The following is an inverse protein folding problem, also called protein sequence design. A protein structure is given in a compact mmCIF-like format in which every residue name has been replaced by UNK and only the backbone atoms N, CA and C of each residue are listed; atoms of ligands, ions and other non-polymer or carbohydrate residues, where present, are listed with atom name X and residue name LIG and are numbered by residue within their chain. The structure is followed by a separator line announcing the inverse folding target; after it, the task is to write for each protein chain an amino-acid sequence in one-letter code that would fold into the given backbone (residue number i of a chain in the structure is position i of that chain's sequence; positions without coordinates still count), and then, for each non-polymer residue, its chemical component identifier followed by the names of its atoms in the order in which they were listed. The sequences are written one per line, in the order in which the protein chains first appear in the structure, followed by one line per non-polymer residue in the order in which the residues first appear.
data_IF_315682194268
#
_entry.id   IF_315682194268
#
_cell.length_a   1.000
_cell.length_b   1.000
_cell.length_c   1.000
_cell.angle_alpha   90.00
_cell.angle_beta   90.00
_cell.angle_gamma   90.00
#
_symmetry.space_group_name_H-M   'P 1'
#
loop_
_entity.id
_entity.type
_entity.pdbx_description
1 polymer ?
#
# COMPACT_ATOMS: atom_id res chain seq x y z
N UNK A 1 38.23 -38.39 32.94
CA UNK A 1 37.11 -38.43 31.59
C UNK A 1 35.50 -37.71 32.71
N UNK A 2 34.73 -37.30 32.14
CA UNK A 2 34.96 -35.68 31.47
C UNK A 2 33.91 -34.78 32.08
N UNK A 3 34.06 -34.50 32.88
CA UNK A 3 34.00 -32.88 33.65
C UNK A 3 34.47 -31.37 33.32
N UNK A 4 35.30 -31.50 32.00
CA UNK A 4 36.09 -30.31 31.57
C UNK A 4 35.22 -29.98 30.63
N UNK A 5 34.14 -30.66 29.75
CA UNK A 5 33.39 -30.34 28.09
C UNK A 5 32.41 -29.87 28.35
N UNK A 6 31.58 -30.01 29.31
CA UNK A 6 30.04 -29.51 29.54
C UNK A 6 29.90 -27.85 29.71
N UNK A 7 31.38 -27.34 30.58
CA UNK A 7 31.09 -25.94 30.82
C UNK A 7 31.97 -25.22 29.74
N UNK A 8 31.94 -25.63 28.55
CA UNK A 8 32.80 -24.48 27.46
C UNK A 8 31.53 -24.42 26.06
N UNK A 9 30.14 -24.68 26.59
CA UNK A 9 29.34 -24.28 25.60
C UNK A 9 28.10 -23.34 26.01
N UNK A 10 28.26 -22.98 27.18
CA UNK A 10 26.94 -22.09 27.79
C UNK A 10 28.09 -20.69 27.94
N UNK A 11 28.89 -20.09 27.51
CA UNK A 11 29.62 -19.14 27.61
C UNK A 11 30.39 -18.74 26.17
N UNK A 12 29.41 -18.63 25.16
CA UNK A 12 30.15 -17.73 23.61
C UNK A 12 28.65 -17.68 23.47
N UNK A 13 27.86 -16.73 23.56
CA UNK A 13 26.87 -15.76 23.16
C UNK A 13 26.48 -14.70 23.23
N UNK A 14 27.11 -14.20 24.44
CA UNK A 14 26.54 -12.95 24.92
C UNK A 14 27.74 -11.84 24.83
N UNK A 15 28.51 -11.62 23.06
CA UNK A 15 29.40 -10.51 22.88
C UNK A 15 29.03 -10.14 21.78
N UNK A 16 27.77 -10.55 21.05
CA UNK A 16 27.64 -9.98 19.24
C UNK A 16 25.62 -10.12 19.86
N UNK A 17 25.49 -9.69 20.96
CA UNK A 17 24.11 -9.33 20.43
C UNK A 17 24.31 -7.73 19.81
N UNK A 18 23.66 -7.25 18.61
CA UNK A 18 23.42 -6.17 18.13
C UNK A 18 23.13 -5.35 19.49
N UNK A 19 23.77 -4.20 19.78
CA UNK A 19 22.81 -2.97 20.54
C UNK A 19 21.15 -3.00 19.58
N UNK A 20 20.21 -4.10 20.55
CA UNK A 20 19.08 -3.35 21.08
C UNK A 20 18.68 -2.15 20.89
N UNK A 21 19.19 -1.36 20.05
CA UNK A 21 18.47 0.31 19.86
C UNK A 21 17.26 0.09 19.78
N UNK A 22 16.78 0.67 20.97
CA UNK A 22 15.34 0.47 21.37
C UNK A 22 15.05 1.65 19.93
N UNK A 23 13.88 0.75 19.34
CA UNK A 23 13.25 1.44 18.14
C UNK A 23 12.46 2.55 19.51
N UNK A 24 12.80 3.89 19.43
CA UNK A 24 12.27 5.08 19.86
C UNK A 24 11.32 4.96 18.78
N UNK A 25 10.03 4.35 19.52
CA UNK A 25 9.09 4.00 18.60
C UNK A 25 9.01 5.05 17.95
N UNK A 26 9.40 4.70 16.45
CA UNK A 26 9.56 5.86 15.27
C UNK A 26 7.96 6.16 14.87
N UNK A 27 7.39 7.71 15.89
CA UNK A 27 6.08 7.76 15.31
C UNK A 27 6.33 7.44 13.26
N UNK A 28 5.24 6.73 13.52
CA UNK A 28 5.04 6.89 11.91
C UNK A 28 5.63 7.86 11.28
N UNK A 29 6.88 7.66 10.31
CA UNK A 29 7.44 8.86 9.27
C UNK A 29 5.76 8.86 8.84
N UNK A 30 5.49 10.36 9.11
CA UNK A 30 4.17 11.29 7.84
C UNK A 30 4.63 11.30 6.80
N UNK A 31 4.83 9.86 6.45
CA UNK A 31 5.08 9.89 4.81
C UNK A 31 3.99 10.35 4.46
N UNK A 32 4.18 11.66 3.26
CA UNK A 32 2.81 12.11 3.18
C UNK A 32 2.61 10.71 1.77
N UNK A 33 1.39 10.60 1.68
CA UNK A 33 1.39 9.55 1.05
C UNK A 33 1.33 10.07 -0.37
N UNK A 34 1.06 9.29 -1.28
CA UNK A 34 1.40 9.92 -3.11
C UNK A 34 -0.29 10.57 -3.16
N UNK A 35 0.34 11.67 -4.35
CA UNK A 35 -0.93 12.16 -4.54
C UNK A 35 -1.24 11.37 -6.17
N UNK A 36 -2.24 11.34 -6.66
CA UNK A 36 -2.19 10.80 -8.02
C UNK A 36 -3.22 11.18 -8.12
N UNK A 37 -3.70 11.76 -10.02
CA UNK A 37 -4.70 12.03 -10.47
C UNK A 37 -5.94 11.63 -11.03
N UNK A 38 -7.20 11.90 -11.19
CA UNK A 38 -7.94 11.21 -12.40
C UNK A 38 -8.69 12.14 -13.31
N UNK A 39 -8.94 12.41 -14.69
CA UNK A 39 -9.13 13.52 -14.90
C UNK A 39 -10.23 12.60 -16.22
N UNK A 40 -11.38 13.29 -16.98
CA UNK A 40 -11.74 13.04 -18.06
C UNK A 40 -11.10 13.11 -19.15
N UNK A 41 -10.28 13.70 -19.29
CA UNK A 41 -8.93 14.00 -20.29
C UNK A 41 -8.27 13.26 -20.41
N UNK A 42 -7.95 12.77 -18.97
CA UNK A 42 -7.04 11.51 -19.30
C UNK A 42 -6.34 10.48 -19.98
N UNK A 43 -5.71 9.79 -19.53
CA UNK A 43 -5.41 8.55 -20.22
C UNK A 43 -4.53 7.72 -19.39
N UNK A 44 -5.41 6.36 -19.56
CA UNK A 44 -5.40 5.07 -18.37
C UNK A 44 -3.75 4.64 -18.40
N UNK A 45 -3.66 4.71 -19.76
CA UNK A 45 -1.50 4.24 -19.65
C UNK A 45 -0.80 5.59 -19.28
N UNK A 46 -1.24 6.24 -18.51
CA UNK A 46 -0.47 7.30 -17.58
C UNK A 46 0.02 6.95 -16.31
N UNK A 47 0.93 7.68 -16.09
CA UNK A 47 1.26 7.82 -14.37
C UNK A 47 0.55 7.91 -13.69
N UNK A 48 -0.29 8.67 -13.67
CA UNK A 48 -1.29 9.08 -12.78
C UNK A 48 -0.82 10.70 -12.08
N UNK A 49 0.19 11.41 -12.85
CA UNK A 49 0.60 12.61 -11.90
C UNK A 49 -0.86 13.14 -12.18
N UNK A 50 -0.38 14.94 -12.01
CA UNK A 50 -1.07 16.01 -12.36
C UNK A 50 -1.23 16.46 -13.65
N UNK A 51 0.05 16.22 -14.87
CA UNK A 51 0.08 16.59 -16.16
C UNK A 51 -0.17 15.36 -16.61
N UNK A 52 -0.12 14.27 -16.45
CA UNK A 52 -0.52 13.02 -17.10
C UNK A 52 -1.63 12.15 -16.54
N UNK A 53 -2.95 12.61 -16.05
CA UNK A 53 -3.92 12.13 -14.92
C UNK A 53 -4.10 11.18 -15.71
N UNK A 54 -4.63 9.42 -15.09
CA UNK A 54 -5.47 8.59 -15.38
C UNK A 54 -6.77 9.40 -15.93
N UNK A 55 -7.78 8.43 -16.67
CA UNK A 55 -9.29 8.40 -17.15
C UNK A 55 -10.02 8.11 -16.34
N UNK A 56 -10.22 6.55 -15.70
CA UNK A 56 -10.81 6.65 -15.24
C UNK A 56 -10.65 6.20 -13.60
N UNK A 57 -11.81 6.18 -12.83
CA UNK A 57 -11.67 6.01 -11.54
C UNK A 57 -11.56 4.78 -11.41
N UNK A 58 -12.41 3.29 -12.02
CA UNK A 58 -12.04 2.36 -11.42
C UNK A 58 -10.65 1.57 -11.63
N UNK A 59 -10.02 2.25 -12.42
CA UNK A 59 -8.53 1.71 -13.15
C UNK A 59 -7.65 2.52 -11.75
N UNK A 60 -7.63 4.06 -11.38
CA UNK A 60 -7.14 3.98 -10.53
C UNK A 60 -7.39 3.49 -8.85
N UNK A 61 -8.17 2.85 -8.66
CA UNK A 61 -8.76 1.42 -7.36
C UNK A 61 -7.76 0.76 -7.59
N UNK A 62 -7.38 0.03 -8.51
CA UNK A 62 -6.96 -1.04 -9.27
C UNK A 62 -5.16 -1.29 -9.05
N UNK A 63 -4.73 -0.06 -9.08
CA UNK A 63 -3.57 0.40 -9.19
C UNK A 63 -2.62 -0.93 -7.47
N UNK A 64 -2.09 -1.47 -8.26
CA UNK A 64 -1.60 -2.25 -7.11
C UNK A 64 -0.06 -1.62 -5.73
N UNK A 65 0.29 -0.51 -6.39
CA UNK A 65 1.46 0.12 -5.93
C UNK A 65 0.89 1.18 -4.82
N UNK A 66 -0.46 1.31 -4.85
CA UNK A 66 -1.12 2.16 -3.88
C UNK A 66 -1.13 1.50 -2.39
N UNK A 67 -0.73 2.56 -1.57
CA UNK A 67 -0.91 2.25 -0.06
C UNK A 67 -1.39 2.99 1.25
N UNK A 68 -1.58 2.75 1.94
CA UNK A 68 -2.41 3.42 3.09
C UNK A 68 -1.60 4.87 3.55
N UNK A 69 -2.83 6.09 3.08
CA UNK A 69 -2.08 7.32 3.35
C UNK A 69 -2.40 7.75 2.00
N UNK A 70 -2.14 7.26 0.82
CA UNK A 70 -2.45 7.70 -0.62
C UNK A 70 -3.32 8.59 -0.76
N UNK A 71 -3.55 9.18 -1.85
CA UNK A 71 -4.84 10.49 -2.02
C UNK A 71 -4.80 10.33 -3.63
N UNK A 72 -6.09 10.28 -4.28
CA UNK A 72 -6.49 10.00 -5.67
C UNK A 72 -7.29 11.20 -5.01
N UNK A 73 -6.98 12.45 -6.32
CA UNK A 73 -7.98 13.44 -6.49
C UNK A 73 -8.78 13.52 -8.19
N UNK A 74 -9.76 12.97 -7.83
CA UNK A 74 -10.32 13.43 -9.26
C UNK A 74 -10.85 14.75 -9.38
N UNK A 75 -10.52 15.28 -10.56
CA UNK A 75 -11.02 16.41 -11.40
C UNK A 75 -12.48 16.44 -11.52
N UNK A 76 -12.84 17.53 -11.75
CA UNK A 76 -14.12 17.95 -12.17
C UNK A 76 -14.92 17.23 -12.81
N UNK A 77 -16.20 16.99 -13.14
CA UNK A 77 -16.90 15.98 -14.02
C UNK A 77 -17.56 15.23 -13.71
N UNK A 78 -18.27 14.23 -14.48
CA UNK A 78 -19.13 13.24 -14.45
C UNK A 78 -18.85 11.91 -14.92
N UNK A 79 -18.61 11.01 -13.93
CA UNK A 79 -17.36 9.89 -13.98
C UNK A 79 -18.59 8.93 -14.61
N UNK A 80 -19.17 8.04 -15.51
CA UNK A 80 -19.99 7.19 -15.77
C UNK A 80 -19.33 5.74 -15.68
N UNK A 81 -19.72 4.83 -14.65
CA UNK A 81 -19.04 3.47 -14.54
C UNK A 81 -19.35 2.79 -16.06
N UNK A 82 -18.27 1.77 -15.93
CA UNK A 82 -17.93 1.23 -17.37
C UNK A 82 -19.24 0.28 -17.83
N UNK A 83 -20.09 -0.23 -17.04
CA UNK A 83 -21.64 -0.63 -16.97
C UNK A 83 -22.51 -0.66 -15.47
N UNK A 84 -23.33 -0.63 -15.16
CA UNK A 84 -24.25 -1.04 -14.24
C UNK A 84 -24.24 -2.77 -14.11
N UNK A 85 -23.53 -3.48 -13.09
CA UNK A 85 -23.73 -5.06 -13.12
C UNK A 85 -25.74 -4.68 -13.34
N UNK A 86 -26.00 -5.65 -14.30
CA UNK A 86 -27.45 -5.65 -14.30
C UNK A 86 -28.38 -5.78 -13.15
N UNK A 87 -29.27 -4.21 -12.60
CA UNK A 87 -29.22 -4.30 -11.50
C UNK A 87 -31.05 -5.43 -11.26
N UNK A 88 -31.22 -5.68 -12.59
CA UNK A 88 -32.59 -6.42 -12.77
C UNK A 88 -32.34 -8.29 -12.40
N UNK A 89 -31.54 -8.17 -12.53
CA UNK A 89 -30.77 -10.08 -12.30
C UNK A 89 -30.80 -10.11 -10.58
N UNK A 90 -30.90 -9.14 -9.68
CA UNK A 90 -30.38 -9.51 -8.03
C UNK A 90 -32.25 -9.42 -7.57
N UNK A 91 -33.54 -8.97 -8.29
CA UNK A 91 -34.62 -8.64 -7.39
C UNK A 91 -35.85 -9.49 -7.97
N UNK A 92 -34.70 -10.92 -8.55
CA UNK A 92 -35.78 -12.23 -8.89
C UNK A 92 -35.73 -13.27 -8.11
N UNK A 93 -35.98 -13.17 -6.44
CA UNK A 93 -36.43 -14.16 -5.98
C UNK A 93 -37.66 -14.52 -5.67
N UNK A 94 -38.75 -15.49 -5.68
CA UNK A 94 -40.27 -15.32 -5.13
C UNK A 94 -39.83 -15.98 -3.62
#
# INVERSE_FOLDING_TARGET
MPLRRILALILFLEVFRPPVTPALWRAPDNAEGGIYFVSLEGDDANPGTRQQPWRRIEWAMTRPFLRGGDTIRIRGGVYRPLAEPDSRRHNSTP
#
